data_IF_500452646313
#
_entry.id   IF_500452646313
#
_cell.length_a   1.000
_cell.length_b   1.000
_cell.length_c   1.000
_cell.angle_alpha   90.00
_cell.angle_beta   90.00
_cell.angle_gamma   90.00
#
_symmetry.space_group_name_H-M   'P 1'
#
loop_
_entity.id
_entity.type
_entity.pdbx_description
1 polymer ?
#
# COMPACT_ATOMS: atom_id res chain seq x y z
N UNK A 1 11.83 -43.37 4.06
CA UNK A 1 11.75 -42.89 5.73
C UNK A 1 12.23 -41.61 5.36
N UNK A 2 10.96 -40.52 4.92
CA UNK A 2 11.16 -39.55 4.34
C UNK A 2 10.91 -38.46 5.61
N UNK A 3 11.65 -37.61 6.46
CA UNK A 3 11.52 -37.16 7.39
C UNK A 3 10.61 -35.87 7.15
N UNK A 4 9.92 -35.41 7.58
CA UNK A 4 9.11 -34.84 8.02
C UNK A 4 9.39 -33.15 8.26
N UNK A 5 9.64 -32.58 7.45
CA UNK A 5 9.93 -31.25 7.24
C UNK A 5 8.97 -30.46 7.32
N UNK A 6 8.00 -30.68 8.33
CA UNK A 6 7.23 -29.79 8.92
C UNK A 6 8.03 -28.47 9.02
N UNK A 7 6.72 -27.16 8.55
CA UNK A 7 7.31 -26.01 8.79
C UNK A 7 7.61 -25.84 10.16
N UNK A 8 9.10 -25.58 10.20
CA UNK A 8 9.64 -25.89 11.45
C UNK A 8 9.74 -24.08 12.46
N UNK A 9 8.58 -23.34 12.78
CA UNK A 9 8.19 -22.66 14.19
C UNK A 9 9.35 -20.99 13.58
N UNK A 10 9.22 -20.53 12.55
CA UNK A 10 9.13 -19.21 12.01
C UNK A 10 8.80 -18.43 13.14
N UNK A 11 9.06 -17.47 14.09
CA UNK A 11 8.63 -16.89 15.20
C UNK A 11 8.03 -15.72 14.52
N UNK A 12 8.46 -15.31 12.99
CA UNK A 12 7.91 -14.02 12.24
C UNK A 12 6.35 -13.47 12.33
N UNK A 13 5.45 -14.33 12.63
CA UNK A 13 3.95 -14.19 12.67
C UNK A 13 3.65 -13.62 14.37
N UNK A 14 4.28 -14.23 14.97
CA UNK A 14 4.45 -13.41 16.61
C UNK A 14 5.03 -12.57 16.63
N UNK A 15 6.09 -12.23 16.15
CA UNK A 15 7.00 -11.44 16.69
C UNK A 15 6.38 -10.27 16.02
N UNK A 16 5.53 -10.36 14.56
CA UNK A 16 4.77 -9.25 13.71
C UNK A 16 3.18 -8.99 14.64
N UNK A 17 2.72 -10.04 15.06
CA UNK A 17 1.38 -9.69 16.21
C UNK A 17 2.18 -8.86 17.33
N UNK A 18 2.60 -9.47 18.04
CA UNK A 18 2.89 -8.61 19.20
C UNK A 18 3.78 -7.22 19.14
N UNK A 19 4.44 -6.65 18.19
CA UNK A 19 5.26 -5.68 17.56
C UNK A 19 3.90 -4.81 17.03
N UNK A 20 2.77 -5.31 15.94
CA UNK A 20 1.61 -4.04 16.06
C UNK A 20 0.79 -3.99 17.38
N UNK A 21 0.80 -4.93 18.71
CA UNK A 21 0.10 -4.31 19.33
C UNK A 21 0.53 -3.56 20.00
N UNK A 22 2.18 -3.59 20.36
CA UNK A 22 2.54 -2.56 20.86
C UNK A 22 3.24 -1.05 20.69
N UNK A 23 2.69 -1.33 19.21
CA UNK A 23 2.72 0.32 17.92
C UNK A 23 1.41 0.85 18.42
N UNK A 24 0.28 -0.48 18.14
CA UNK A 24 -1.55 0.34 18.71
C UNK A 24 -1.23 0.91 20.15
N UNK A 25 -1.03 0.71 21.04
CA UNK A 25 -0.36 0.64 22.27
C UNK A 25 -0.16 2.05 22.51
N UNK A 26 1.72 2.01 21.99
CA UNK A 26 2.27 3.43 22.09
C UNK A 26 1.43 4.29 21.61
N UNK A 27 0.54 4.09 20.11
CA UNK A 27 -0.08 5.22 19.56
C UNK A 27 -0.92 5.88 20.52
N UNK A 28 -2.14 5.00 21.02
CA UNK A 28 -2.73 5.35 21.69
C UNK A 28 -2.36 6.04 23.14
N UNK A 29 -1.49 5.45 23.78
CA UNK A 29 -0.87 6.31 25.19
C UNK A 29 -0.44 7.66 24.11
N UNK A 30 0.46 7.56 23.23
CA UNK A 30 0.76 8.64 23.51
C UNK A 30 -0.07 10.39 22.54
N UNK A 31 -1.22 9.63 21.86
CA UNK A 31 -2.32 10.34 21.52
C UNK A 31 -3.50 10.52 22.34
N UNK A 32 -3.95 9.74 22.94
CA UNK A 32 -4.75 9.47 23.76
C UNK A 32 -4.74 8.93 25.34
N UNK A 33 -3.60 8.92 25.91
CA UNK A 33 -3.34 7.85 27.17
C UNK A 33 -3.84 8.57 28.61
N UNK A 34 -3.92 9.85 28.54
CA UNK A 34 -3.39 10.35 30.04
C UNK A 34 -5.12 10.29 30.73
N UNK A 35 -4.88 10.29 31.94
CA UNK A 35 -6.67 10.38 32.71
C UNK A 35 -7.06 11.91 32.33
N UNK A 36 -6.60 13.01 31.47
CA UNK A 36 -7.29 14.17 30.73
C UNK A 36 -7.44 14.16 29.52
N UNK A 37 -7.38 12.06 28.44
CA UNK A 37 -7.52 12.32 27.52
C UNK A 37 -6.02 13.51 26.45
N UNK A 38 -5.07 13.98 27.41
CA UNK A 38 -3.80 14.15 27.08
C UNK A 38 -3.37 13.32 26.87
N UNK A 39 -2.87 12.67 25.59
CA UNK A 39 -1.85 11.85 25.28
C UNK A 39 -0.40 12.20 26.15
N UNK A 40 0.30 11.50 26.41
CA UNK A 40 1.65 11.86 26.97
C UNK A 40 2.59 11.04 25.99
N UNK A 41 3.27 12.54 25.51
CA UNK A 41 4.23 12.98 24.37
C UNK A 41 5.70 11.76 24.51
N UNK A 42 5.62 11.42 25.69
CA UNK A 42 6.82 10.45 26.27
C UNK A 42 6.39 8.99 25.59
N UNK A 43 5.18 8.00 25.25
CA UNK A 43 5.15 7.25 24.62
C UNK A 43 5.62 6.96 23.19
N UNK A 44 5.47 8.08 22.82
CA UNK A 44 6.08 8.08 20.88
C UNK A 44 7.16 7.06 20.78
N UNK A 45 8.04 7.10 22.07
CA UNK A 45 9.28 5.85 22.02
C UNK A 45 8.39 4.30 21.58
N UNK A 46 7.70 4.30 22.16
CA UNK A 46 6.89 3.03 22.26
C UNK A 46 6.50 2.58 20.92
N UNK A 47 5.62 3.50 20.82
CA UNK A 47 5.25 3.44 18.94
C UNK A 47 6.08 3.11 18.13
N UNK A 48 7.44 3.91 18.46
CA UNK A 48 8.41 3.63 17.34
C UNK A 48 9.71 2.16 17.74
N UNK A 49 9.26 1.86 19.12
CA UNK A 49 9.95 0.46 19.13
C UNK A 49 8.23 -0.63 18.57
N UNK A 50 7.49 -0.61 18.81
CA UNK A 50 6.61 -0.78 17.57
C UNK A 50 6.78 -0.94 16.44
N UNK A 51 6.79 -0.04 15.48
CA UNK A 51 7.22 -0.17 14.31
C UNK A 51 8.73 -0.74 14.12
N UNK A 52 9.88 -0.55 14.51
CA UNK A 52 10.99 -1.14 14.57
C UNK A 52 10.68 -2.80 14.44
N UNK A 53 9.59 -3.23 15.55
CA UNK A 53 9.64 -4.74 15.57
C UNK A 53 9.04 -5.22 14.89
N UNK A 54 7.91 -4.41 14.15
CA UNK A 54 6.83 -5.04 12.63
C UNK A 54 7.41 -5.15 11.68
N UNK A 55 8.77 -4.19 11.15
CA UNK A 55 9.81 -4.32 10.54
C UNK A 55 10.24 -5.41 10.80
N UNK A 56 11.13 -5.72 11.71
CA UNK A 56 11.69 -6.84 12.34
C UNK A 56 11.22 -8.31 12.11
N UNK A 57 10.28 -8.33 12.44
CA UNK A 57 9.16 -9.66 11.99
C UNK A 57 8.76 -9.21 10.95
N UNK A 58 8.61 -8.67 9.76
CA UNK A 58 8.54 -8.65 8.53
C UNK A 58 9.16 -8.79 7.64
N UNK A 59 10.77 -8.63 7.77
CA UNK A 59 12.25 -8.70 7.62
C UNK A 59 12.47 -10.22 7.93
N UNK A 60 11.89 -11.02 8.67
CA UNK A 60 12.28 -12.24 9.19
C UNK A 60 11.62 -12.80 7.97
N UNK A 61 10.41 -12.65 8.26
CA UNK A 61 9.27 -13.48 7.70
C UNK A 61 10.09 -13.17 5.92
N UNK A 62 10.21 -12.10 5.27
CA UNK A 62 10.79 -11.68 3.66
C UNK A 62 12.15 -12.54 3.48
N UNK A 63 13.28 -12.99 4.72
CA UNK A 63 14.09 -14.06 4.81
C UNK A 63 14.35 -15.59 4.86
N UNK A 64 13.25 -15.88 5.32
CA UNK A 64 12.98 -17.17 5.00
C UNK A 64 12.16 -17.32 3.71
N UNK A 65 11.43 -16.68 3.42
CA UNK A 65 10.75 -16.86 1.56
C UNK A 65 11.85 -16.31 0.75
N UNK A 66 12.77 -15.91 0.95
CA UNK A 66 14.09 -15.47 0.02
C UNK A 66 14.25 -16.58 -0.89
N UNK A 67 14.59 -17.80 -0.08
CA UNK A 67 15.52 -18.63 -1.04
C UNK A 67 14.06 -19.61 -1.59
N UNK A 68 12.87 -19.69 -1.09
CA UNK A 68 12.33 -20.85 -1.09
C UNK A 68 11.89 -20.42 -2.99
N UNK A 69 12.22 -21.32 -4.01
CA UNK A 69 12.40 -21.37 -5.29
C UNK A 69 10.88 -22.57 -5.66
N UNK A 70 11.19 -23.40 -4.39
CA UNK A 70 9.54 -24.38 -5.16
C UNK A 70 8.63 -24.15 -4.06
N UNK A 71 6.87 -24.19 -4.86
CA UNK A 71 6.12 -24.18 -3.80
C UNK A 71 6.19 -25.69 -2.81
N UNK A 72 6.59 -25.05 -1.43
CA UNK A 72 6.76 -26.37 -0.47
C UNK A 72 5.40 -26.98 -0.46
N UNK A 73 5.36 -27.88 -0.23
CA UNK A 73 4.48 -28.97 -0.02
C UNK A 73 3.41 -29.09 -0.21
N UNK A 74 2.54 -28.75 -1.48
CA UNK A 74 1.75 -28.35 -1.79
C UNK A 74 1.20 -29.63 -3.55
N UNK A 75 0.95 -31.19 -2.87
CA UNK A 75 0.05 -31.86 -3.62
C UNK A 75 -1.28 -31.12 -3.84
N UNK A 76 -1.61 -30.01 -4.30
CA UNK A 76 -3.09 -29.49 -4.34
C UNK A 76 -3.48 -30.58 -5.32
N UNK A 77 -4.53 -31.46 -4.57
CA UNK A 77 -5.39 -32.06 -4.95
C UNK A 77 -6.88 -31.43 -5.72
N UNK A 78 -6.05 -31.23 -7.47
CA UNK A 78 -6.81 -29.88 -8.33
C UNK A 78 -8.18 -30.64 -8.32
N UNK A 79 -9.35 -30.51 -8.03
CA UNK A 79 -10.95 -31.46 -8.41
C UNK A 79 -10.84 -30.83 -9.42
N UNK A 80 -10.38 -29.18 -10.10
CA UNK A 80 -11.26 -28.95 -11.42
C UNK A 80 -9.71 -28.53 -12.43
N UNK A 81 -9.89 -29.13 -13.56
CA UNK A 81 -9.08 -29.08 -14.17
C UNK A 81 -8.46 -27.59 -14.69
N UNK A 82 -9.34 -26.52 -14.62
CA UNK A 82 -9.34 -24.83 -14.50
C UNK A 82 -8.45 -24.49 -13.31
N UNK A 83 -8.71 -24.69 -12.57
CA UNK A 83 -8.01 -23.88 -11.10
C UNK A 83 -6.77 -24.64 -11.01
N UNK A 84 -6.70 -26.16 -11.00
CA UNK A 84 -5.43 -26.61 -10.83
C UNK A 84 -4.10 -25.75 -12.05
N UNK A 85 -4.15 -25.08 -12.89
CA UNK A 85 -3.68 -24.13 -13.65
C UNK A 85 -2.83 -23.42 -13.08
N UNK A 86 -3.49 -22.84 -12.44
CA UNK A 86 -3.05 -21.60 -11.18
C UNK A 86 -2.48 -21.72 -9.67
N UNK A 87 -0.85 -21.26 -9.82
CA UNK A 87 0.00 -21.50 -8.80
C UNK A 87 -1.04 -20.62 -7.60
N UNK A 88 -1.27 -21.61 -6.32
CA UNK A 88 -1.79 -20.60 -4.81
C UNK A 88 -1.15 -19.04 -4.67
N UNK A 89 0.36 -19.25 -4.91
CA UNK A 89 1.06 -17.65 -4.97
C UNK A 89 0.50 -16.40 -5.82
N UNK A 90 -0.14 -16.95 -6.64
CA UNK A 90 -0.66 -15.88 -7.61
C UNK A 90 -1.87 -15.61 -7.81
N UNK A 91 -3.09 -16.59 -6.97
CA UNK A 91 -4.37 -16.58 -7.18
C UNK A 91 -4.06 -16.04 -5.09
N UNK A 92 -3.23 -16.15 -4.34
CA UNK A 92 -3.53 -15.03 -3.12
C UNK A 92 -3.31 -13.73 -3.29
N UNK A 93 -2.24 -13.06 -4.30
CA UNK A 93 -1.96 -12.09 -5.25
C UNK A 93 -3.21 -11.08 -5.98
N UNK A 94 -4.10 -11.97 -6.89
CA UNK A 94 -5.16 -11.49 -7.08
C UNK A 94 -6.33 -11.37 -6.05
N UNK A 95 -6.63 -11.83 -5.33
CA UNK A 95 -7.15 -11.51 -3.30
C UNK A 95 -6.80 -10.71 -3.26
N UNK A 96 -5.56 -10.33 -2.96
CA UNK A 96 -4.40 -9.23 -2.38
C UNK A 96 -5.05 -7.83 -2.92
N UNK A 97 -5.08 -7.70 -4.32
CA UNK A 97 -5.32 -6.63 -5.16
C UNK A 97 -6.92 -6.46 -4.59
N UNK A 98 -7.94 -7.31 -5.16
CA UNK A 98 -9.14 -6.98 -4.76
C UNK A 98 -9.12 -6.32 -3.63
N UNK A 99 -8.52 -6.73 -2.44
CA UNK A 99 -8.87 -6.00 -1.27
C UNK A 99 -8.41 -4.97 -1.07
N UNK A 100 -7.02 -4.32 -2.16
CA UNK A 100 -6.88 -3.13 -2.12
C UNK A 100 -7.93 -2.06 -2.44
N UNK A 101 -8.65 -2.95 -4.06
CA UNK A 101 -9.31 -1.66 -4.81
C UNK A 101 -10.52 -1.93 -3.99
N UNK A 102 -11.16 -2.43 -3.06
CA UNK A 102 -12.13 -2.30 -2.30
C UNK A 102 -11.92 -1.12 -1.58
N UNK A 103 -10.77 -1.51 -0.79
CA UNK A 103 -10.46 0.15 0.38
C UNK A 103 -10.31 1.15 -0.38
N UNK A 104 -9.91 1.68 -1.90
CA UNK A 104 -9.66 2.69 -2.54
C UNK A 104 -11.35 2.73 -2.79
N UNK A 105 -12.30 1.73 -3.19
CA UNK A 105 -13.24 1.78 -3.73
C UNK A 105 -14.57 2.84 -2.45
N UNK A 106 -14.34 2.42 -1.30
CA UNK A 106 -14.81 2.99 -0.23
C UNK A 106 -14.34 4.33 -0.09
N UNK A 107 -13.01 5.04 -0.36
CA UNK A 107 -12.66 6.36 0.04
C UNK A 107 -13.19 7.00 -1.16
N UNK A 108 -13.36 6.37 -2.53
CA UNK A 108 -13.72 7.27 -3.73
C UNK A 108 -15.43 7.56 -3.34
N UNK A 109 -15.96 6.32 -2.65
CA UNK A 109 -17.20 6.18 -2.51
C UNK A 109 -17.82 7.27 -1.80
N UNK A 110 -16.76 7.36 -0.72
CA UNK A 110 -17.21 8.63 0.64
C UNK A 110 -17.21 9.93 -0.16
N UNK A 111 -16.22 10.06 -0.61
CA UNK A 111 -15.61 11.61 -1.59
C UNK A 111 -16.93 11.64 -2.35
N UNK A 112 -17.94 10.42 -3.33
CA UNK A 112 -18.44 10.90 -4.19
C UNK A 112 -19.97 11.34 -3.49
N UNK A 113 -19.94 10.69 -2.27
CA UNK A 113 -21.11 10.97 -1.31
C UNK A 113 -21.65 12.32 -0.82
N UNK A 114 -19.88 12.58 -0.27
CA UNK A 114 -19.63 13.98 0.30
C UNK A 114 -20.19 15.21 -0.88
N UNK A 115 -19.74 15.09 -2.18
CA UNK A 115 -19.62 15.90 -3.13
C UNK A 115 -20.96 15.78 -3.77
N UNK A 116 -22.06 14.95 -3.95
CA UNK A 116 -23.22 14.90 -4.16
C UNK A 116 -24.56 15.51 -3.14
N UNK A 117 -23.76 15.28 -1.71
CA UNK A 117 -25.01 15.95 -0.71
C UNK A 117 -24.35 17.63 -0.63
N UNK A 118 -23.43 17.97 -0.88
CA UNK A 118 -23.20 19.49 -0.64
C UNK A 118 -23.47 20.47 -2.30
N UNK A 119 -24.05 21.25 -1.98
CA UNK A 119 -24.58 22.33 -3.08
C UNK A 119 -23.58 23.24 -3.66
N UNK A 120 -23.48 23.27 -4.93
CA UNK A 120 -22.25 23.91 -5.82
C UNK A 120 -22.30 25.46 -4.56
N UNK A 121 -20.87 25.96 -4.35
CA UNK A 121 -20.52 27.21 -3.54
C UNK A 121 -21.19 28.17 -4.38
N UNK A 122 -22.13 28.64 -3.60
CA UNK A 122 -22.55 30.20 -3.72
C UNK A 122 -22.20 31.02 -2.50
N UNK A 123 -21.92 32.08 -2.92
CA UNK A 123 -21.77 33.43 -2.13
C UNK A 123 -23.04 34.10 -1.25
N UNK A 124 -23.85 33.14 -1.74
CA UNK A 124 -25.41 33.85 -0.88
C UNK A 124 -26.02 32.59 -0.38
N UNK A 125 -25.25 31.35 -0.17
CA UNK A 125 -25.98 29.97 0.26
C UNK A 125 -25.43 29.85 1.80
N UNK A 126 -26.59 30.06 2.51
CA UNK A 126 -26.40 29.43 3.78
C UNK A 126 -26.19 27.63 3.52
N UNK A 127 -24.81 27.26 3.69
CA UNK A 127 -24.85 25.68 3.78
C UNK A 127 -24.94 24.77 5.06
N UNK A 128 -25.78 25.41 6.01
CA UNK A 128 -26.78 24.52 6.79
C UNK A 128 -25.69 23.50 7.84
N UNK A 129 -24.32 23.62 7.39
CA UNK A 129 -23.37 23.23 8.72
C UNK A 129 -22.76 24.11 9.03
N UNK A 130 -22.73 23.81 10.84
CA UNK A 130 -22.36 25.11 11.96
C UNK A 130 -20.76 25.47 11.92
N UNK A 131 -20.02 24.55 10.93
CA UNK A 131 -18.52 25.07 10.68
C UNK A 131 -18.73 25.41 9.49
N UNK A 132 -18.26 27.00 9.41
CA UNK A 132 -18.04 27.67 7.95
C UNK A 132 -17.35 27.58 7.25
N UNK A 133 -16.74 26.92 6.49
CA UNK A 133 -16.17 26.86 5.38
C UNK A 133 -17.15 26.55 3.95
N UNK A 134 -17.57 27.12 3.40
CA UNK A 134 -18.38 26.60 1.97
C UNK A 134 -17.79 25.34 0.98
N UNK A 135 -17.86 24.46 0.93
CA UNK A 135 -16.60 23.50 0.10
C UNK A 135 -16.27 24.04 -1.10
N UNK A 136 -15.05 24.42 -1.09
CA UNK A 136 -14.42 24.47 -2.57
C UNK A 136 -13.96 23.14 -3.30
N UNK A 137 -14.81 23.07 -4.36
CA UNK A 137 -13.99 21.61 -5.41
C UNK A 137 -12.63 21.51 -5.43
N UNK A 138 -12.19 20.73 -5.11
CA UNK A 138 -10.49 20.18 -5.12
C UNK A 138 -10.13 20.26 -6.73
N UNK A 139 -11.25 20.14 -7.71
CA UNK A 139 -11.01 20.64 -8.62
C UNK A 139 -10.59 22.48 -9.22
N UNK A 140 -10.95 22.96 -8.65
CA UNK A 140 -10.47 24.56 -8.41
C UNK A 140 -8.87 24.64 -8.09
N UNK A 141 -8.76 24.22 -6.66
CA UNK A 141 -7.41 24.01 -5.97
C UNK A 141 -6.73 23.56 -6.74
N UNK A 142 -7.12 22.09 -7.90
CA UNK A 142 -6.08 21.72 -8.70
C UNK A 142 -5.72 22.22 -9.86
N UNK A 143 -6.72 23.26 -10.77
CA UNK A 143 -6.31 23.86 -11.63
C UNK A 143 -5.10 24.97 -11.79
N UNK A 144 -4.77 25.16 -10.50
CA UNK A 144 -3.86 25.64 -10.52
C UNK A 144 -2.40 25.65 -11.10
N UNK A 145 -2.40 23.88 -10.63
CA UNK A 145 -1.05 22.88 -10.69
C UNK A 145 -1.16 21.70 -11.99
N UNK A 146 -2.07 22.43 -12.71
CA UNK A 146 -3.15 21.04 -13.72
C UNK A 146 -1.85 20.67 -14.73
N UNK A 147 -0.91 21.08 -14.93
CA UNK A 147 0.75 20.96 -15.64
C UNK A 147 1.12 19.78 -15.09
N UNK A 148 1.75 20.47 -13.56
CA UNK A 148 2.26 18.78 -12.25
C UNK A 148 1.52 17.80 -12.64
N UNK A 149 0.56 17.68 -12.90
CA UNK A 149 -1.02 16.81 -12.95
C UNK A 149 -0.71 15.89 -14.43
N UNK A 150 -0.77 16.67 -14.95
CA UNK A 150 -0.45 15.69 -16.30
C UNK A 150 0.71 15.06 -16.18
N UNK A 151 1.61 15.81 -15.97
CA UNK A 151 3.62 15.03 -15.96
C UNK A 151 3.36 14.01 -15.29
N UNK A 152 2.75 13.89 -13.65
CA UNK A 152 2.38 12.81 -13.89
C UNK A 152 1.87 11.55 -14.10
N UNK A 153 0.53 12.03 -14.39
CA UNK A 153 0.08 10.63 -14.97
C UNK A 153 0.85 10.38 -16.10
N UNK A 154 1.43 11.10 -16.79
CA UNK A 154 2.46 10.56 -17.92
C UNK A 154 3.80 9.38 -17.69
N UNK A 155 4.08 10.13 -16.17
CA UNK A 155 5.34 9.66 -15.85
C UNK A 155 4.63 8.12 -15.20
N UNK A 156 3.64 7.98 -14.62
CA UNK A 156 3.12 6.62 -14.37
C UNK A 156 2.95 5.84 -15.27
N UNK A 157 2.29 6.10 -16.74
CA UNK A 157 1.64 5.63 -17.98
C UNK A 157 3.39 4.80 -18.33
N UNK A 158 4.76 6.04 -18.23
CA UNK A 158 5.85 5.57 -19.09
C UNK A 158 6.48 4.67 -18.10
N UNK A 159 6.34 5.10 -16.49
CA UNK A 159 6.09 3.77 -15.96
C UNK A 159 6.08 2.33 -16.04
N UNK A 160 4.18 2.14 -16.20
CA UNK A 160 4.35 0.91 -16.05
C UNK A 160 4.57 0.18 -17.91
N UNK A 161 4.50 1.11 -18.43
CA UNK A 161 5.22 0.74 -20.02
C UNK A 161 6.23 0.11 -19.80
N UNK A 162 7.32 0.43 -19.00
CA UNK A 162 8.80 -0.10 -18.43
C UNK A 162 8.76 -1.31 -18.05
N UNK A 163 7.82 -1.74 -17.22
CA UNK A 163 7.74 -2.46 -16.00
C UNK A 163 7.57 -4.05 -17.58
N UNK A 164 6.14 -3.76 -18.16
CA UNK A 164 5.81 -4.54 -19.17
C UNK A 164 7.18 -4.89 -20.51
N UNK A 165 8.05 -3.93 -20.84
CA UNK A 165 8.97 -3.76 -21.52
C UNK A 165 10.11 -4.82 -21.09
N UNK A 166 10.12 -4.53 -19.52
CA UNK A 166 11.22 -5.78 -18.43
C UNK A 166 11.10 -7.15 -18.33
N UNK A 167 9.36 -7.18 -18.62
CA UNK A 167 9.23 -8.68 -18.19
C UNK A 167 9.39 -8.97 -19.51
N UNK A 168 9.16 -8.36 -21.10
CA UNK A 168 9.23 -9.10 -22.18
C UNK A 168 11.02 -8.85 -22.50
N UNK A 169 11.81 -8.45 -22.28
CA UNK A 169 13.10 -7.99 -21.83
C UNK A 169 13.73 -9.69 -21.45
N UNK A 170 12.89 -10.31 -19.87
CA UNK A 170 13.07 -11.19 -18.90
C UNK A 170 12.94 -12.62 -19.70
N UNK A 171 11.48 -12.44 -20.38
CA UNK A 171 11.08 -13.68 -21.10
C UNK A 171 11.97 -13.96 -22.63
N UNK A 172 12.68 -13.12 -22.71
CA UNK A 172 13.77 -12.94 -23.60
C UNK A 172 14.93 -13.58 -23.19
N UNK A 173 14.96 -13.48 -22.48
CA UNK A 173 16.84 -13.93 -21.60
C UNK A 173 17.40 -12.65 -21.76
N UNK A 174 16.95 -11.20 -22.08
CA UNK A 174 17.84 -10.28 -21.83
C UNK A 174 17.87 -9.47 -20.38
N UNK A 175 18.44 -10.11 -19.53
CA UNK A 175 18.52 -9.82 -18.14
C UNK A 175 19.07 -8.31 -18.16
N UNK A 176 20.35 -7.97 -19.19
CA UNK A 176 20.79 -6.71 -19.23
C UNK A 176 19.79 -5.32 -19.75
N UNK A 177 19.02 -5.38 -20.56
CA UNK A 177 17.57 -5.06 -20.61
C UNK A 177 16.73 -4.89 -20.21
N UNK A 178 16.14 -6.32 -19.19
CA UNK A 178 15.21 -6.05 -17.90
C UNK A 178 15.47 -5.21 -16.81
N UNK A 179 16.75 -5.34 -16.38
CA UNK A 179 17.31 -4.88 -15.48
C UNK A 179 17.54 -3.02 -16.01
N UNK A 180 17.64 -2.64 -17.20
CA UNK A 180 17.54 -1.15 -17.08
C UNK A 180 15.92 -1.01 -17.16
N UNK A 181 15.11 -1.32 -17.69
CA UNK A 181 13.53 -1.76 -18.06
C UNK A 181 13.35 -1.31 -16.46
N UNK A 182 13.48 -2.21 -15.42
CA UNK A 182 13.30 -1.86 -13.71
C UNK A 182 13.70 -0.58 -13.12
N UNK A 183 15.12 -0.33 -13.72
CA UNK A 183 15.91 1.38 -13.15
C UNK A 183 14.77 2.10 -13.13
N UNK A 184 14.82 2.34 -14.87
CA UNK A 184 13.84 3.51 -15.31
C UNK A 184 12.24 3.24 -14.63
N UNK A 185 11.41 2.34 -14.23
CA UNK A 185 10.81 2.22 -13.85
C UNK A 185 10.80 2.86 -12.00
N UNK A 186 11.76 2.07 -11.30
CA UNK A 186 12.25 2.98 -10.25
C UNK A 186 12.14 4.46 -10.22
N UNK A 187 12.88 5.15 -11.26
CA UNK A 187 13.27 6.75 -11.62
C UNK A 187 11.86 7.26 -12.00
N UNK A 188 11.05 6.81 -12.65
CA UNK A 188 10.20 7.11 -12.91
C UNK A 188 8.91 7.26 -11.58
N UNK A 189 9.00 6.32 -10.81
CA UNK A 189 8.23 6.24 -9.72
C UNK A 189 8.91 6.58 -8.59
N UNK A 190 10.12 7.13 -8.76
CA UNK A 190 10.60 8.32 -7.27
C UNK A 190 10.16 9.56 -7.63
N UNK A 191 10.15 9.70 -9.38
CA UNK A 191 9.98 11.06 -9.85
C UNK A 191 8.69 11.86 -9.52
N UNK A 192 7.50 10.47 -9.20
CA UNK A 192 6.40 10.58 -9.28
C UNK A 192 6.30 11.17 -7.69
N UNK A 193 6.56 10.58 -6.53
CA UNK A 193 6.95 10.60 -5.29
C UNK A 193 7.48 11.69 -4.77
N UNK A 194 8.88 12.21 -5.46
CA UNK A 194 9.16 13.55 -5.51
C UNK A 194 8.38 14.92 -5.82
N UNK A 195 7.57 14.63 -7.07
CA UNK A 195 6.76 15.84 -7.24
C UNK A 195 5.30 15.85 -6.69
N UNK A 196 5.37 14.69 -5.87
CA UNK A 196 3.71 14.50 -5.00
C UNK A 196 4.20 15.70 -3.61
N UNK A 197 5.94 15.13 -3.07
CA UNK A 197 6.12 15.89 -1.90
C UNK A 197 5.67 17.24 -1.83
N UNK A 198 6.65 17.33 -3.39
CA UNK A 198 6.39 19.40 -3.99
C UNK A 198 5.31 19.77 -3.71
N UNK A 199 4.14 19.19 -4.62
CA UNK A 199 3.33 19.62 -4.38
C UNK A 199 2.44 19.77 -2.99
N UNK A 200 2.95 18.96 -2.24
CA UNK A 200 1.77 18.91 -1.02
C UNK A 200 2.56 19.83 -0.04
N UNK A 201 4.13 20.86 0.00
CA UNK A 201 4.57 21.60 0.67
C UNK A 201 4.13 23.12 0.07
#
# INVERSE_FOLDING_TARGET
MSEEHGHHGTPAPFVFCVATAIMFIGLVMATAGGEDNEGDTGYWFVFILGIAGMITGFMMWVQDYWDQDSEEGEEIVGYHPFWASITTRKFGMWIFLLTEVMVFSTLLSAYLRYRAALPDYSPDLDCGLYFEECWVPAADIIRSHLIFGVINTFALLLSSLTVVLALYAARNNNSKAATRYLIATFFLGTLFLALKAYEWW
#
